data_IF_884596534924
#
_entry.id   IF_884596534924
#
_cell.length_a   1.000
_cell.length_b   1.000
_cell.length_c   1.000
_cell.angle_alpha   90.00
_cell.angle_beta   90.00
_cell.angle_gamma   90.00
#
_symmetry.space_group_name_H-M   'P 1'
#
loop_
_entity.id
_entity.type
_entity.pdbx_description
1 polymer ?
#
# COMPACT_ATOMS: atom_id res chain seq x y z
N UNK A 1 -7.77 9.20 5.67
CA UNK A 1 -7.64 9.18 3.58
C UNK A 1 -7.66 8.64 2.98
N UNK A 2 -8.56 8.36 2.02
CA UNK A 2 -8.78 7.54 0.54
C UNK A 2 -7.98 7.55 -0.27
N UNK A 3 -7.15 6.53 -0.72
CA UNK A 3 -6.70 6.49 -2.10
C UNK A 3 -7.73 5.65 -2.48
N UNK A 4 -7.70 5.17 -4.08
CA UNK A 4 -7.82 4.25 -5.21
C UNK A 4 -6.48 3.79 -5.31
N UNK A 5 -5.87 2.33 -5.39
CA UNK A 5 -4.57 2.40 -5.87
C UNK A 5 -5.24 1.06 -6.91
N UNK A 6 -4.47 0.98 -8.13
CA UNK A 6 -4.51 -0.10 -9.07
C UNK A 6 -2.98 -0.89 -8.76
N UNK A 7 -3.99 -2.36 -8.86
CA UNK A 7 -2.75 -3.66 -9.24
C UNK A 7 -2.26 -3.61 -10.34
N UNK A 8 -1.03 -3.28 -11.22
CA UNK A 8 -0.24 -3.64 -12.23
C UNK A 8 -0.52 -5.19 -12.71
N UNK A 9 -0.41 -5.20 -14.02
CA UNK A 9 0.07 -6.38 -14.52
C UNK A 9 0.60 -7.35 -13.78
N UNK A 10 1.62 -6.82 -13.11
CA UNK A 10 2.94 -8.01 -12.27
C UNK A 10 2.25 -7.98 -10.86
N UNK A 11 1.23 -7.88 -10.79
CA UNK A 11 0.72 -7.86 -9.01
C UNK A 11 1.32 -7.04 -7.94
N UNK A 12 1.94 -5.66 -8.64
CA UNK A 12 2.73 -4.68 -7.65
C UNK A 12 1.51 -3.84 -7.48
N UNK A 13 1.15 -2.85 -6.05
CA UNK A 13 0.79 -1.77 -5.52
C UNK A 13 1.33 -0.80 -5.74
N UNK A 14 1.23 0.24 -6.01
CA UNK A 14 1.95 1.77 -6.10
C UNK A 14 1.45 2.63 -4.78
N UNK A 15 1.93 2.86 -3.64
CA UNK A 15 1.61 3.69 -2.14
C UNK A 15 1.86 5.22 -3.23
N UNK A 16 0.72 5.98 -3.43
CA UNK A 16 1.31 7.33 -3.65
C UNK A 16 1.99 7.96 -2.87
N UNK A 17 2.71 9.03 -3.60
CA UNK A 17 3.73 9.62 -2.76
C UNK A 17 3.24 10.85 -0.80
N UNK A 18 2.11 11.01 -1.59
CA UNK A 18 1.14 11.53 -0.08
C UNK A 18 0.69 10.39 1.41
N UNK A 19 0.61 9.37 0.73
CA UNK A 19 0.26 8.21 1.60
C UNK A 19 1.93 7.44 2.23
N UNK A 20 2.98 7.42 0.95
CA UNK A 20 4.12 7.35 1.79
C UNK A 20 5.03 8.09 2.85
N UNK A 21 5.02 9.26 2.24
CA UNK A 21 4.90 10.59 3.43
C UNK A 21 4.05 10.18 4.57
N UNK A 22 2.66 10.41 4.60
CA UNK A 22 2.00 10.33 5.79
C UNK A 22 2.35 9.34 6.33
N UNK A 23 2.94 8.26 6.08
CA UNK A 23 3.05 6.72 7.41
C UNK A 23 4.66 7.12 7.70
N UNK A 24 5.11 8.05 6.90
CA UNK A 24 7.00 8.03 7.29
C UNK A 24 8.07 6.75 6.40
N UNK A 25 7.16 6.30 5.29
CA UNK A 25 7.77 4.80 4.80
C UNK A 25 8.81 5.61 3.77
N UNK A 26 9.67 4.76 3.98
CA UNK A 26 10.96 4.99 2.98
C UNK A 26 11.44 3.41 1.91
N UNK A 27 11.90 4.45 1.47
CA UNK A 27 12.70 2.63 -0.04
C UNK A 27 13.34 1.74 1.25
N UNK A 28 13.12 0.13 0.51
CA UNK A 28 13.03 -1.04 1.48
C UNK A 28 12.33 -1.26 2.66
N UNK A 29 11.54 -0.44 2.87
CA UNK A 29 10.92 -0.49 4.47
C UNK A 29 10.13 -2.11 4.07
N UNK A 30 9.71 -2.79 5.21
CA UNK A 30 9.06 -4.10 4.57
C UNK A 30 7.61 -3.64 5.57
N UNK A 31 6.90 -4.34 4.80
CA UNK A 31 5.22 -4.43 5.17
C UNK A 31 4.51 -5.44 5.25
N UNK A 32 3.68 -5.73 6.21
CA UNK A 32 3.06 -6.31 6.42
C UNK A 32 1.64 -6.58 5.48
N UNK A 33 1.16 -7.27 4.45
CA UNK A 33 0.12 -7.68 4.33
C UNK A 33 -0.86 -8.41 4.59
N UNK A 34 -2.26 -8.33 5.57
CA UNK A 34 -2.82 -9.24 5.74
C UNK A 34 -4.12 -9.53 5.15
N UNK A 35 -4.73 -10.83 4.85
CA UNK A 35 -6.48 -10.72 4.19
C UNK A 35 -7.30 -10.78 5.63
N UNK A 36 -8.05 -9.70 5.95
CA UNK A 36 -9.22 -9.45 6.87
C UNK A 36 -10.41 -10.45 6.05
N UNK A 37 -11.61 -10.21 6.82
CA UNK A 37 -13.04 -9.96 5.96
C UNK A 37 -13.44 -9.21 5.31
N UNK A 38 -12.70 -7.89 5.32
CA UNK A 38 -13.13 -6.50 4.35
C UNK A 38 -11.90 -6.27 3.38
N UNK A 39 -10.98 -7.09 3.39
CA UNK A 39 -10.23 -6.78 2.02
C UNK A 39 -8.48 -7.09 2.83
N UNK A 40 -7.66 -6.49 2.06
CA UNK A 40 -6.15 -6.76 2.09
C UNK A 40 -5.90 -5.41 3.03
N UNK A 41 -5.38 -5.64 4.28
CA UNK A 41 -4.74 -4.71 5.11
C UNK A 41 -2.84 -4.89 4.83
N UNK A 42 -2.43 -3.50 4.93
CA UNK A 42 -1.43 -3.05 4.46
C UNK A 42 -0.76 -2.51 5.59
#
# INVERSE_FOLDING_TARGET
MKATVTITSRGVVTLPAKLRQALGLKVDDQLIAETTPDGLLL
#
